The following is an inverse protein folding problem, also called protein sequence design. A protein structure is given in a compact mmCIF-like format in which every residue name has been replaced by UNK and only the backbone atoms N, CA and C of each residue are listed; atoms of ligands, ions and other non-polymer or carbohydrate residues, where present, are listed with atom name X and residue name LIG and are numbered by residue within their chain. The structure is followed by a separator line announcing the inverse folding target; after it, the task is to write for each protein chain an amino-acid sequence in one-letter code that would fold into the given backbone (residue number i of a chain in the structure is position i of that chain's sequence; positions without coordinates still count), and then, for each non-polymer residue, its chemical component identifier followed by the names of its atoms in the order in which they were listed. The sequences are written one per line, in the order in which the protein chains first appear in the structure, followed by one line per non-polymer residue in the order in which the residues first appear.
data_IF_024551345848
#
_entry.id   IF_024551345848
#
_cell.length_a   1.000
_cell.length_b   1.000
_cell.length_c   1.000
_cell.angle_alpha   90.00
_cell.angle_beta   90.00
_cell.angle_gamma   90.00
#
_symmetry.space_group_name_H-M   'P 1'
#
loop_
_entity.id
_entity.type
_entity.pdbx_description
1 polymer ?
#
# COMPACT_ATOMS: atom_id res chain seq x y z
N UNK A 1 0.53 6.43 12.76
CA UNK A 1 0.72 4.80 11.86
C UNK A 1 1.66 5.20 10.45
N UNK A 2 2.54 4.36 10.58
CA UNK A 2 2.99 5.07 8.99
C UNK A 2 2.32 4.80 7.81
N UNK A 3 3.21 5.52 7.00
CA UNK A 3 2.39 5.64 5.30
C UNK A 3 3.57 6.20 4.99
N UNK A 4 3.33 5.64 3.50
CA UNK A 4 4.17 6.21 2.10
C UNK A 4 3.50 6.63 1.15
N UNK A 5 4.19 7.37 0.14
CA UNK A 5 3.87 7.79 -0.73
C UNK A 5 4.64 8.40 -1.94
N UNK A 6 4.56 8.48 -3.41
CA UNK A 6 5.69 8.80 -4.28
C UNK A 6 4.75 9.31 -5.09
N UNK A 7 5.78 10.71 -6.05
CA UNK A 7 5.14 11.68 -7.08
C UNK A 7 6.37 11.09 -7.77
N UNK A 8 6.09 10.94 -9.24
CA UNK A 8 6.91 10.55 -10.25
C UNK A 8 6.45 11.37 -11.54
N UNK A 9 7.38 12.25 -12.17
CA UNK A 9 6.91 12.89 -13.34
C UNK A 9 8.18 12.63 -14.33
N UNK A 10 7.77 13.35 -15.46
CA UNK A 10 8.88 13.53 -16.60
C UNK A 10 9.11 12.01 -17.05
N UNK A 11 8.16 11.32 -16.87
CA UNK A 11 8.39 9.80 -17.41
C UNK A 11 7.46 9.74 -17.94
N UNK A 12 7.24 8.59 -19.29
CA UNK A 12 6.56 8.18 -20.03
C UNK A 12 6.58 6.68 -19.56
N UNK A 13 5.38 6.08 -19.46
CA UNK A 13 4.97 4.93 -18.97
C UNK A 13 4.51 3.57 -19.78
N UNK A 14 5.30 2.49 -19.99
CA UNK A 14 4.75 1.42 -20.79
C UNK A 14 4.14 0.76 -19.86
N UNK A 15 3.14 0.53 -20.16
CA UNK A 15 2.26 -0.41 -19.49
C UNK A 15 1.72 -1.80 -20.43
N UNK A 16 2.60 -1.88 -21.64
CA UNK A 16 2.33 -3.38 -22.68
C UNK A 16 2.54 -4.32 -21.78
N UNK A 17 3.52 -4.78 -20.79
CA UNK A 17 3.56 -5.88 -19.87
C UNK A 17 2.30 -6.05 -18.66
N UNK A 18 1.61 -4.85 -18.76
CA UNK A 18 0.64 -5.09 -17.93
C UNK A 18 -0.15 -5.12 -18.26
N UNK A 19 -1.04 -6.67 -17.93
CA UNK A 19 -2.72 -6.78 -18.47
C UNK A 19 -3.47 -5.91 -17.62
N UNK A 20 -3.53 -4.86 -18.23
CA UNK A 20 -4.82 -3.26 -17.65
C UNK A 20 -5.97 -3.75 -18.56
N UNK A 21 -7.16 -4.15 -17.43
CA UNK A 21 -8.18 -4.07 -18.52
C UNK A 21 -9.04 -2.56 -18.86
N UNK A 22 -8.59 -2.31 -20.11
CA UNK A 22 -8.75 -0.90 -20.45
C UNK A 22 -10.08 -0.69 -20.41
N UNK A 23 -10.43 0.36 -20.05
CA UNK A 23 -11.61 1.88 -20.21
C UNK A 23 -11.67 3.13 -20.33
N UNK A 24 -11.32 3.61 -21.01
CA UNK A 24 -11.84 5.17 -21.37
C UNK A 24 -12.98 5.46 -21.28
N UNK A 25 -13.43 6.20 -20.63
CA UNK A 25 -13.76 7.32 -20.89
C UNK A 25 -14.31 8.35 -20.10
N UNK A 26 -13.85 9.73 -20.45
CA UNK A 26 -13.48 11.22 -19.86
C UNK A 26 -14.77 11.53 -18.71
N UNK A 27 -14.36 11.82 -17.62
CA UNK A 27 -15.07 12.57 -16.76
C UNK A 27 -14.18 14.33 -16.55
N UNK A 28 -15.13 15.53 -16.59
CA UNK A 28 -14.54 16.77 -16.45
C UNK A 28 -14.41 17.05 -15.08
N UNK A 29 -13.28 16.55 -14.53
CA UNK A 29 -13.19 16.93 -12.75
C UNK A 29 -11.88 16.97 -12.82
N UNK A 30 -10.68 17.54 -12.92
CA UNK A 30 -9.29 18.01 -12.90
C UNK A 30 -9.44 18.05 -11.29
N UNK A 31 -9.25 16.48 -10.58
CA UNK A 31 -8.20 16.39 -9.57
C UNK A 31 -6.88 16.36 -9.45
N UNK A 32 -6.25 17.27 -9.33
CA UNK A 32 -4.82 17.25 -9.26
C UNK A 32 -4.20 17.40 -7.47
N UNK A 33 -3.75 16.24 -7.37
CA UNK A 33 -2.85 15.72 -5.82
C UNK A 33 -1.86 16.36 -5.44
N UNK A 34 -1.82 17.76 -5.04
CA UNK A 34 -0.42 18.05 -4.51
C UNK A 34 0.21 17.45 -3.98
N UNK A 35 1.68 17.11 -4.04
CA UNK A 35 2.73 16.71 -2.53
C UNK A 35 2.52 17.37 -1.22
N UNK A 36 1.51 18.78 -0.87
CA UNK A 36 1.53 19.40 0.92
C UNK A 36 0.08 18.22 0.77
N UNK A 37 -1.00 17.78 -0.18
CA UNK A 37 -2.01 16.78 0.19
C UNK A 37 -1.87 15.67 0.85
N UNK A 38 -0.76 15.11 -0.09
CA UNK A 38 -0.32 13.69 0.63
C UNK A 38 0.54 14.02 1.76
N UNK A 39 1.38 14.79 1.94
CA UNK A 39 2.05 15.23 3.45
C UNK A 39 0.94 15.46 4.72
N UNK A 40 -0.15 16.23 4.39
CA UNK A 40 -0.89 16.15 5.06
C UNK A 40 -1.89 15.12 5.39
N UNK A 41 -2.46 13.93 3.95
CA UNK A 41 -2.83 13.15 4.35
C UNK A 41 -2.15 12.23 4.96
N UNK A 42 -0.72 12.15 5.10
CA UNK A 42 -0.29 10.88 6.02
C UNK A 42 0.19 11.52 6.96
N UNK A 43 0.12 13.09 7.52
CA UNK A 43 0.09 13.61 8.88
C UNK A 43 -0.91 13.33 9.76
N UNK A 44 -2.07 13.33 9.45
CA UNK A 44 -3.46 13.14 9.93
C UNK A 44 -3.09 11.65 10.79
N UNK A 45 -2.10 10.99 10.00
CA UNK A 45 -2.15 9.26 10.78
C UNK A 45 -1.62 9.35 12.20
N UNK A 46 -1.04 10.59 12.57
CA UNK A 46 -0.09 10.95 13.56
C UNK A 46 1.17 9.83 13.63
N UNK A 47 2.13 9.96 12.54
CA UNK A 47 3.11 9.80 12.73
C UNK A 47 4.62 10.31 13.73
N UNK A 48 5.54 10.01 14.38
CA UNK A 48 6.31 10.18 14.81
C UNK A 48 7.22 11.53 13.89
N UNK A 49 7.63 10.97 12.54
CA UNK A 49 8.62 11.96 11.66
C UNK A 49 7.68 11.89 10.39
N UNK A 50 7.53 12.74 9.49
CA UNK A 50 7.49 13.00 7.95
C UNK A 50 8.58 13.60 7.51
N UNK A 51 9.17 12.71 7.16
CA UNK A 51 10.27 13.20 5.42
C UNK A 51 10.05 13.14 4.25
N UNK A 52 10.85 13.40 3.57
CA UNK A 52 10.90 14.11 2.01
C UNK A 52 12.01 13.86 1.64
N UNK A 53 12.40 13.39 0.34
CA UNK A 53 13.60 13.00 -0.58
C UNK A 53 13.11 13.23 -1.78
N UNK A 54 13.95 13.87 -2.09
CA UNK A 54 14.15 14.36 -3.84
C UNK A 54 14.98 13.60 -4.64
N UNK A 55 14.63 13.12 -6.01
CA UNK A 55 15.52 12.12 -7.05
C UNK A 55 14.99 12.92 -7.89
N UNK A 56 16.25 13.52 -9.03
CA UNK A 56 16.41 14.17 -10.16
C UNK A 56 16.90 13.46 -10.87
N UNK A 57 16.51 12.43 -11.90
CA UNK A 57 16.86 12.15 -12.84
C UNK A 57 17.16 12.93 -14.20
N UNK A 58 18.99 13.49 -15.15
CA UNK A 58 19.21 13.74 -15.60
C UNK A 58 19.46 12.99 -17.33
N UNK A 59 19.21 13.32 -18.12
CA UNK A 59 19.22 12.90 -19.53
C UNK A 59 20.42 13.90 -20.40
N UNK A 60 21.65 13.37 -20.50
CA UNK A 60 22.93 14.14 -21.46
C UNK A 60 23.32 13.59 -22.40
N UNK A 61 22.77 14.10 -23.41
CA UNK A 61 23.16 13.37 -24.76
C UNK A 61 24.82 13.80 -24.94
N UNK A 62 25.70 13.03 -24.96
CA UNK A 62 27.22 13.33 -25.78
C UNK A 62 27.44 13.15 -27.02
N UNK A 63 27.14 14.39 -27.65
CA UNK A 63 27.54 14.36 -28.92
C UNK A 63 28.48 14.10 -29.61
N UNK A 64 29.72 14.10 -28.77
CA UNK A 64 31.31 13.89 -29.26
C UNK A 64 31.59 12.34 -29.46
N UNK A 65 30.70 11.72 -28.54
CA UNK A 65 31.43 10.11 -28.89
C UNK A 65 30.00 8.77 -29.39
N UNK A 66 30.06 8.43 -30.31
CA UNK A 66 29.30 7.81 -30.54
C UNK A 66 28.06 6.79 -29.75
N UNK A 67 26.79 7.53 -29.78
CA UNK A 67 25.29 7.57 -29.54
C UNK A 67 25.28 6.86 -27.72
N UNK A 68 26.46 7.13 -26.93
CA UNK A 68 25.74 6.62 -25.59
C UNK A 68 25.13 7.86 -24.62
N UNK A 69 23.79 7.20 -24.81
CA UNK A 69 23.21 8.15 -23.59
C UNK A 69 23.51 7.28 -22.16
N UNK A 70 23.56 8.96 -21.45
CA UNK A 70 23.68 8.74 -19.53
C UNK A 70 23.10 9.14 -18.90
N UNK A 71 22.00 8.42 -18.17
CA UNK A 71 21.06 8.79 -16.92
C UNK A 71 22.02 9.11 -15.96
N UNK A 72 22.00 10.37 -15.25
CA UNK A 72 22.54 10.75 -13.96
C UNK A 72 21.34 10.86 -13.39
N UNK A 73 21.86 10.70 -11.61
CA UNK A 73 20.68 10.96 -10.91
C UNK A 73 21.46 12.15 -9.97
N UNK A 74 20.07 13.10 -9.11
CA UNK A 74 20.73 14.10 -8.21
C UNK A 74 20.01 14.05 -6.78
N UNK A 75 20.18 14.54 -6.25
CA UNK A 75 19.55 14.64 -4.80
C UNK A 75 19.49 16.10 -4.02
N UNK A 76 18.61 16.74 -3.82
CA UNK A 76 18.40 18.26 -3.71
C UNK A 76 19.82 19.08 -2.82
N UNK A 77 20.34 18.15 -2.15
CA UNK A 77 21.53 18.31 -0.85
C UNK A 77 22.65 18.68 -1.81
N UNK A 78 22.79 18.78 -3.30
CA UNK A 78 23.50 19.26 -3.76
C UNK A 78 23.34 20.44 -4.78
N UNK A 79 24.23 21.43 -4.46
CA UNK A 79 24.06 22.70 -4.72
C UNK A 79 23.48 22.64 -6.59
N UNK A 80 22.32 23.53 -6.54
CA UNK A 80 22.16 24.16 -7.74
C UNK A 80 23.53 24.41 -8.90
N UNK A 81 23.27 23.37 -10.11
CA UNK A 81 24.16 23.57 -11.31
C UNK A 81 23.49 24.71 -11.84
N UNK A 82 24.20 25.75 -11.73
CA UNK A 82 24.37 27.36 -12.81
C UNK A 82 25.60 26.89 -13.50
N UNK A 83 25.10 26.70 -14.86
CA UNK A 83 25.82 27.00 -16.06
C UNK A 83 25.27 26.63 -16.83
N UNK A 84 25.12 27.92 -17.72
CA UNK A 84 24.45 27.95 -19.37
C UNK A 84 25.18 27.35 -20.15
N UNK A 85 24.63 26.28 -20.34
CA UNK A 85 25.11 26.07 -21.96
C UNK A 85 23.87 25.36 -22.97
N UNK A 86 23.23 25.69 -23.85
CA UNK A 86 22.00 25.45 -24.59
C UNK A 86 22.03 24.00 -25.44
N UNK A 87 21.46 23.30 -24.47
CA UNK A 87 20.41 22.25 -24.84
C UNK A 87 19.27 21.93 -23.90
N UNK A 88 18.35 21.31 -24.14
CA UNK A 88 16.85 21.02 -23.92
C UNK A 88 17.59 19.77 -23.01
N UNK A 89 18.21 20.49 -21.45
CA UNK A 89 18.07 18.75 -20.89
C UNK A 89 16.64 18.18 -20.58
N UNK A 90 16.19 17.04 -20.99
CA UNK A 90 15.01 16.14 -20.28
C UNK A 90 15.82 15.72 -19.11
N UNK A 91 14.54 16.01 -18.00
CA UNK A 91 14.52 15.33 -16.51
C UNK A 91 13.60 14.92 -15.78
N UNK A 92 13.46 14.10 -15.49
CA UNK A 92 12.63 13.46 -14.40
C UNK A 92 12.34 13.50 -12.93
N UNK A 93 11.02 14.18 -12.34
CA UNK A 93 11.29 13.90 -11.00
C UNK A 93 10.73 13.02 -10.04
N UNK A 94 11.64 11.93 -9.39
CA UNK A 94 10.65 11.29 -7.99
C UNK A 94 10.68 12.07 -7.10
N UNK A 95 9.71 12.36 -5.91
CA UNK A 95 9.85 12.85 -4.99
C UNK A 95 9.37 11.83 -3.62
N UNK A 96 10.01 10.91 -3.11
CA UNK A 96 9.57 10.24 -1.76
C UNK A 96 9.11 10.91 -0.71
N UNK A 97 7.83 10.32 0.17
CA UNK A 97 7.32 11.00 1.25
C UNK A 97 7.42 9.48 2.26
N UNK A 98 7.77 9.49 3.29
CA UNK A 98 8.30 9.09 4.30
C UNK A 98 7.06 9.54 5.55
N UNK A 99 6.36 8.71 6.08
CA UNK A 99 5.44 8.72 7.78
C UNK A 99 5.86 8.13 8.49
N UNK A 100 6.31 7.74 9.35
CA UNK A 100 7.11 6.87 10.49
C UNK A 100 6.64 6.83 11.55
N UNK A 101 5.83 6.11 11.80
CA UNK A 101 5.91 5.38 13.79
C UNK A 101 6.51 4.55 14.14
N UNK A 102 7.73 4.57 14.44
CA UNK A 102 8.35 3.75 14.92
C UNK A 102 7.98 2.73 16.16
N UNK A 103 7.81 1.24 15.60
CA UNK A 103 7.28 0.43 16.34
C UNK A 103 8.95 -0.57 17.30
N UNK A 104 9.37 -0.55 16.49
CA UNK A 104 10.58 -1.30 16.64
C UNK A 104 12.10 -0.52 16.64
N UNK A 105 12.94 -0.90 17.09
CA UNK A 105 14.57 -0.74 17.03
C UNK A 105 14.39 0.63 18.10
N UNK A 106 15.92 1.20 19.09
CA UNK A 106 16.29 1.65 20.02
C UNK A 106 16.26 3.33 20.02
N UNK A 107 16.94 3.27 18.02
CA UNK A 107 17.19 4.60 17.84
C UNK A 107 15.79 5.41 16.87
N UNK A 108 15.35 6.66 17.30
CA UNK A 108 14.70 6.71 15.95
C UNK A 108 15.04 6.67 14.75
N UNK A 109 14.44 6.22 13.78
CA UNK A 109 14.55 6.27 11.62
C UNK A 109 13.13 6.92 11.09
N UNK A 110 14.11 8.16 10.45
CA UNK A 110 13.03 8.90 9.67
C UNK A 110 13.43 8.21 8.14
N UNK A 111 12.32 8.70 7.64
CA UNK A 111 12.32 7.74 5.99
C UNK A 111 11.50 8.76 5.33
N UNK A 112 12.03 8.92 4.13
CA UNK A 112 12.75 8.21 3.17
C UNK A 112 14.25 7.63 3.96
N UNK A 113 14.69 6.41 3.77
CA UNK A 113 16.01 6.50 4.58
C UNK A 113 17.14 6.25 3.04
N UNK A 114 18.13 6.57 3.06
CA UNK A 114 19.02 7.07 2.07
C UNK A 114 20.13 6.22 2.01
N UNK A 115 20.88 5.28 1.25
CA UNK A 115 22.08 4.93 2.02
C UNK A 115 23.55 5.25 0.98
N UNK A 116 24.63 4.89 1.09
CA UNK A 116 25.91 5.42 1.05
C UNK A 116 25.62 5.27 -0.73
N UNK A 117 25.08 4.73 -1.42
CA UNK A 117 25.06 4.22 -2.80
C UNK A 117 23.66 4.87 -3.73
N UNK A 118 22.95 5.81 -2.94
CA UNK A 118 21.62 6.26 -3.35
C UNK A 118 20.77 5.58 -3.32
N UNK A 119 21.16 4.42 -3.09
CA UNK A 119 19.23 3.28 -2.96
C UNK A 119 18.36 4.90 -2.03
N UNK A 120 16.99 5.15 -2.26
CA UNK A 120 16.14 5.26 -1.21
C UNK A 120 15.03 3.99 -1.19
N UNK A 121 14.67 4.04 0.61
CA UNK A 121 13.96 3.41 0.95
C UNK A 121 13.20 4.05 1.33
N UNK A 122 11.51 3.86 0.92
CA UNK A 122 10.22 3.99 1.91
C UNK A 122 9.22 2.60 2.22
N UNK A 123 9.09 2.60 3.22
CA UNK A 123 8.68 1.08 4.23
C UNK A 123 7.76 2.00 5.01
N UNK A 124 6.39 0.37 4.83
CA UNK A 124 5.50 0.56 5.63
C UNK A 124 5.00 -0.37 6.09
N UNK A 125 5.34 -1.17 7.05
CA UNK A 125 4.97 -2.67 6.93
C UNK A 125 5.67 -3.00 8.59
N UNK A 126 5.84 -4.39 9.05
CA UNK A 126 6.39 -4.83 9.89
C UNK A 126 6.99 -6.23 9.72
N UNK A 127 8.56 -6.24 10.23
CA UNK A 127 8.73 -8.02 9.51
C UNK A 127 8.77 -8.58 11.08
N UNK A 128 8.31 -9.68 10.79
CA UNK A 128 8.16 -10.52 12.47
C UNK A 128 9.21 -11.82 11.77
N UNK A 129 9.11 -12.39 10.69
CA UNK A 129 10.59 -12.85 10.47
C UNK A 129 10.19 -13.31 8.82
N UNK A 130 11.35 -14.53 8.43
CA UNK A 130 11.90 -14.26 7.26
C UNK A 130 13.31 -13.74 6.61
N UNK A 131 13.55 -12.58 7.29
CA UNK A 131 15.01 -11.84 6.97
C UNK A 131 15.48 -11.95 8.72
N UNK A 132 16.84 -11.72 9.11
CA UNK A 132 17.23 -12.24 10.13
C UNK A 132 17.00 -10.34 10.89
N UNK A 133 16.69 -10.35 11.91
CA UNK A 133 16.60 -8.78 12.78
C UNK A 133 16.94 -8.96 13.96
N UNK A 134 17.95 -8.25 14.48
CA UNK A 134 18.38 -8.49 15.82
C UNK A 134 17.16 -7.61 16.67
N UNK A 135 17.16 -8.31 17.97
CA UNK A 135 15.77 -7.90 18.91
C UNK A 135 15.69 -5.68 19.38
N UNK A 136 17.00 -5.28 19.06
CA UNK A 136 17.27 -3.69 18.94
C UNK A 136 16.93 -2.88 17.70
N UNK A 137 16.94 -3.77 16.49
CA UNK A 137 17.36 -3.41 15.04
C UNK A 137 16.17 -2.70 14.56
N UNK A 138 16.01 -1.81 14.05
CA UNK A 138 14.65 -1.01 12.98
C UNK A 138 14.67 -1.56 11.75
N UNK A 139 13.75 -2.41 11.79
CA UNK A 139 13.49 -3.55 10.66
C UNK A 139 13.51 -3.11 9.47
N UNK A 140 13.32 -1.58 8.77
CA UNK A 140 13.33 -0.91 7.52
C UNK A 140 15.07 -0.52 7.56
N UNK A 141 15.72 -0.24 8.52
CA UNK A 141 17.35 -0.12 8.23
C UNK A 141 17.63 -1.34 7.96
N UNK A 142 17.19 -2.70 8.50
CA UNK A 142 17.93 -3.92 8.09
C UNK A 142 17.31 -4.61 6.53
N UNK A 143 16.06 -4.11 6.46
CA UNK A 143 15.71 -4.24 4.79
C UNK A 143 16.26 -3.42 3.74
N UNK A 144 16.97 -2.20 4.23
CA UNK A 144 17.98 -1.72 3.74
C UNK A 144 19.01 -2.33 2.80
N UNK A 145 19.49 -3.07 3.91
CA UNK A 145 20.35 -3.23 3.92
C UNK A 145 20.53 -4.86 3.05
N UNK A 146 19.73 -5.43 3.26
CA UNK A 146 19.17 -7.20 2.26
C UNK A 146 19.32 -6.90 0.93
N UNK A 147 18.09 -5.24 0.81
CA UNK A 147 17.99 -4.74 -1.00
C UNK A 147 19.05 -4.63 -1.30
N UNK A 148 19.94 -3.47 -0.58
CA UNK A 148 21.04 -3.30 -1.17
C UNK A 148 22.12 -4.38 -1.70
N UNK A 149 22.27 -5.36 -1.06
CA UNK A 149 23.27 -6.35 -1.27
C UNK A 149 21.91 -7.39 -2.93
N UNK A 150 21.28 -6.88 -3.50
CA UNK A 150 20.79 -7.25 -4.36
C UNK A 150 21.41 -6.74 -5.83
N UNK A 151 21.27 -8.00 -6.72
CA UNK A 151 21.88 -7.48 -8.29
C UNK A 151 21.25 -6.45 -8.84
N UNK A 152 21.55 -5.85 -9.82
CA UNK A 152 21.12 -4.78 -11.15
C UNK A 152 20.19 -5.75 -11.76
N UNK A 153 20.46 -6.63 -12.02
CA UNK A 153 20.15 -7.60 -12.90
C UNK A 153 18.81 -7.69 -13.31
N UNK A 154 18.07 -7.57 -14.40
CA UNK A 154 16.74 -7.42 -14.21
C UNK A 154 16.26 -8.99 -14.43
N UNK A 155 16.53 -9.98 -13.98
CA UNK A 155 16.08 -11.20 -14.30
C UNK A 155 16.68 -12.46 -13.31
N UNK A 156 16.38 -13.56 -12.57
CA UNK A 156 16.54 -14.21 -12.00
C UNK A 156 17.43 -15.70 -12.38
N UNK A 157 17.37 -15.60 -13.44
CA UNK A 157 18.35 -16.02 -14.85
C UNK A 157 19.40 -15.42 -14.31
N UNK A 158 19.97 -14.17 -14.66
CA UNK A 158 20.92 -13.85 -14.67
C UNK A 158 21.42 -13.67 -13.16
N UNK A 159 20.87 -13.13 -12.34
CA UNK A 159 21.30 -13.35 -10.49
C UNK A 159 21.75 -14.43 -9.94
N UNK A 160 22.37 -15.84 -10.90
CA UNK A 160 23.24 -17.07 -10.30
C UNK A 160 24.15 -16.49 -11.15
N UNK A 161 24.58 -15.89 -12.30
CA UNK A 161 25.50 -15.17 -12.85
C UNK A 161 26.23 -14.23 -12.54
N UNK A 162 25.38 -13.57 -11.57
CA UNK A 162 26.29 -12.08 -11.10
C UNK A 162 27.19 -12.04 -10.22
N UNK A 163 27.74 -13.47 -9.75
CA UNK A 163 29.08 -13.41 -9.00
C UNK A 163 29.99 -12.72 -8.84
N UNK A 164 30.36 -11.49 -8.15
CA UNK A 164 31.38 -10.84 -7.73
C UNK A 164 31.75 -11.50 -6.85
N UNK A 165 33.08 -11.94 -6.97
CA UNK A 165 33.68 -12.42 -5.93
C UNK A 165 33.13 -13.88 -4.96
N UNK A 166 32.07 -14.59 -5.83
CA UNK A 166 31.68 -15.86 -5.11
C UNK A 166 30.67 -16.17 -3.88
N UNK A 167 30.08 -14.52 -3.79
CA UNK A 167 29.26 -14.40 -2.73
C UNK A 167 27.81 -14.38 -3.89
N UNK A 168 26.45 -15.20 -3.74
CA UNK A 168 25.55 -15.07 -4.30
C UNK A 168 24.37 -14.00 -3.83
N UNK A 169 24.59 -12.29 -4.44
CA UNK A 169 23.83 -11.73 -4.80
C UNK A 169 22.41 -12.24 -4.38
N UNK A 170 21.70 -11.56 -4.01
CA UNK A 170 20.42 -11.83 -3.88
C UNK A 170 19.53 -11.23 -4.88
N UNK A 171 18.29 -11.61 -5.31
CA UNK A 171 17.14 -10.35 -6.49
C UNK A 171 16.22 -9.73 -5.32
N UNK A 172 15.76 -8.29 -5.83
CA UNK A 172 14.69 -7.61 -4.62
C UNK A 172 13.89 -8.75 -4.90
N UNK A 173 12.89 -9.44 -5.84
CA UNK A 173 11.61 -10.25 -5.50
C UNK A 173 12.25 -11.27 -4.43
N UNK A 174 13.21 -11.78 -4.44
CA UNK A 174 13.04 -13.10 -3.62
C UNK A 174 13.62 -12.49 -1.91
N UNK A 175 13.98 -11.04 -1.66
CA UNK A 175 14.26 -10.35 -0.34
C UNK A 175 12.62 -9.90 0.19
N UNK A 176 11.97 -9.59 -0.61
CA UNK A 176 10.58 -9.06 -0.98
C UNK A 176 9.61 -10.59 -0.84
N UNK A 177 9.82 -11.71 -1.01
CA UNK A 177 9.23 -12.70 -0.94
C UNK A 177 9.52 -13.93 -0.28
N UNK A 178 10.29 -13.30 0.83
CA UNK A 178 10.99 -13.81 2.40
C UNK A 178 9.53 -13.05 3.28
N UNK A 179 9.90 -11.68 3.44
CA UNK A 179 9.09 -10.98 4.39
C UNK A 179 7.99 -11.84 5.16
N UNK A 180 7.94 -12.68 5.73
CA UNK A 180 6.94 -12.37 7.29
C UNK A 180 6.37 -11.43 7.78
N UNK A 181 5.14 -10.92 7.48
CA UNK A 181 4.76 -9.92 7.54
C UNK A 181 3.85 -8.40 6.67
N UNK A 182 3.43 -7.79 7.42
CA UNK A 182 2.82 -6.78 6.43
C UNK A 182 3.17 -5.68 5.82
N UNK A 183 3.24 -5.84 5.04
CA UNK A 183 4.18 -4.61 4.09
C UNK A 183 3.86 -4.07 2.77
N UNK A 184 4.24 -2.71 2.64
CA UNK A 184 3.95 -2.06 1.41
C UNK A 184 5.32 -1.58 1.34
N UNK A 185 5.92 -1.26 0.03
CA UNK A 185 7.44 -0.56 -0.45
C UNK A 185 7.39 0.13 -1.66
N UNK A 186 8.83 1.37 -1.13
CA UNK A 186 8.58 2.17 -2.32
C UNK A 186 10.67 1.98 -2.26
N UNK A 187 11.14 1.61 -3.06
CA UNK A 187 12.70 1.50 -2.99
C UNK A 187 12.61 1.71 -4.66
N UNK A 188 14.19 3.22 -4.45
CA UNK A 188 15.00 3.22 -5.66
C UNK A 188 16.13 2.12 -5.45
N UNK A 189 16.57 1.35 -6.18
CA UNK A 189 17.69 0.67 -6.64
C UNK A 189 18.83 1.72 -7.61
N UNK A 190 20.01 2.32 -7.39
CA UNK A 190 20.39 3.31 -8.06
C UNK A 190 21.40 2.78 -8.75
N UNK A 191 22.02 1.83 -8.59
CA UNK A 191 22.58 1.13 -9.34
C UNK A 191 22.09 0.19 -10.38
N UNK A 192 20.85 0.84 -10.94
CA UNK A 192 20.07 -0.18 -11.97
C UNK A 192 18.85 0.99 -12.37
N UNK A 193 18.69 2.06 -11.68
CA UNK A 193 17.68 3.30 -11.80
C UNK A 193 16.58 2.89 -12.14
N UNK A 194 16.42 1.52 -11.21
CA UNK A 194 15.49 0.63 -10.47
C UNK A 194 14.13 1.44 -9.97
N UNK A 195 12.85 1.49 -10.31
CA UNK A 195 11.76 1.84 -8.84
C UNK A 195 11.13 0.74 -8.93
N UNK A 196 11.47 -0.11 -7.56
CA UNK A 196 10.91 -1.38 -7.07
C UNK A 196 9.62 -0.77 -6.11
N UNK A 197 8.60 -1.32 -6.42
CA UNK A 197 7.36 -1.28 -5.40
C UNK A 197 5.92 -1.85 -5.27
N UNK A 198 5.33 -2.14 -4.39
CA UNK A 198 4.35 -2.71 -4.27
C UNK A 198 3.86 -3.20 -2.81
N UNK A 199 3.22 -3.96 -2.52
CA UNK A 199 2.73 -4.67 -1.15
C UNK A 199 2.86 -6.10 -1.35
N UNK A 200 2.54 -6.72 -0.02
CA UNK A 200 2.60 -8.14 0.75
C UNK A 200 1.44 -8.52 -0.01
N UNK A 201 1.84 -10.11 -0.26
CA UNK A 201 0.56 -11.09 -0.69
C UNK A 201 -1.05 -10.75 -0.63
N UNK A 202 -0.81 -10.47 0.77
CA UNK A 202 -2.21 -10.63 1.23
C UNK A 202 -3.33 -9.30 1.65
N UNK A 203 -2.29 -8.09 0.84
CA UNK A 203 -2.51 -6.52 1.34
C UNK A 203 -2.97 -6.15 2.34
N UNK A 204 -2.45 -6.60 3.27
CA UNK A 204 -2.15 -5.79 4.88
C UNK A 204 -1.78 -4.33 4.92
N UNK A 205 -1.12 -4.06 4.07
CA UNK A 205 -1.21 -2.51 4.07
C UNK A 205 -1.48 -1.98 2.36
N UNK A 206 -2.53 -0.64 2.77
CA UNK A 206 -2.61 -0.46 1.83
C UNK A 206 -1.66 0.49 1.06
N UNK A 207 -1.92 0.38 -0.68
CA UNK A 207 -1.07 1.14 -1.34
C UNK A 207 -1.70 1.65 -2.74
N UNK A 208 -2.18 2.91 -2.63
CA UNK A 208 -3.38 2.99 -3.86
C UNK A 208 -2.08 3.60 -5.29
N UNK A 209 -2.53 3.43 -6.26
CA UNK A 209 -1.89 3.82 -7.18
C UNK A 209 -2.81 4.63 -8.24
N UNK A 210 -2.13 6.00 -8.70
CA UNK A 210 -2.86 6.83 -9.34
C UNK A 210 -1.48 6.13 -11.31
N UNK A 211 -2.29 5.88 -11.94
CA UNK A 211 -1.84 5.38 -13.38
C UNK A 211 -1.71 6.82 -13.92
N UNK A 212 -1.01 7.06 -14.87
CA UNK A 212 -0.98 8.49 -15.66
C UNK A 212 -2.00 8.71 -16.70
N UNK A 213 -2.70 9.21 -16.56
CA UNK A 213 -3.72 9.82 -17.69
C UNK A 213 -3.46 10.93 -18.60
N UNK A 214 -4.57 11.48 -19.30
CA UNK A 214 -4.17 12.94 -20.10
C UNK A 214 -4.64 13.84 -19.04
N UNK A 215 -5.01 13.90 -17.71
CA UNK A 215 -5.51 14.57 -16.91
C UNK A 215 -4.44 15.10 -16.15
N UNK A 216 -3.78 14.36 -15.91
CA UNK A 216 -2.28 14.15 -14.72
C UNK A 216 -1.37 12.63 -15.52
N UNK A 217 -0.37 13.69 -16.45
CA UNK A 217 0.63 12.37 -16.70
C UNK A 217 1.39 11.99 -15.51
N UNK A 218 1.34 11.87 -14.33
CA UNK A 218 2.08 12.04 -13.57
C UNK A 218 1.62 10.62 -12.55
N UNK A 219 2.79 9.16 -12.85
CA UNK A 219 2.65 8.54 -11.52
C UNK A 219 2.86 8.47 -10.02
N UNK A 220 1.45 7.99 -9.55
CA UNK A 220 1.68 8.43 -7.98
C UNK A 220 1.31 7.02 -7.42
N UNK A 221 1.51 6.70 -6.15
CA UNK A 221 1.63 5.92 -5.14
C UNK A 221 1.59 6.28 -3.92
N UNK A 222 0.62 5.85 -3.02
CA UNK A 222 0.36 6.29 -1.42
C UNK A 222 -0.31 5.83 -0.82
N UNK A 223 -0.32 5.29 0.53
CA UNK A 223 -0.88 4.56 1.21
C UNK A 223 -1.85 5.34 2.11
N UNK A 224 -2.49 6.29 1.45
CA UNK A 224 -3.39 6.92 1.97
C UNK A 224 -3.94 8.29 0.34
N UNK A 225 -5.73 7.95 0.68
CA UNK A 225 -5.93 9.17 -0.25
C UNK A 225 -6.21 10.40 0.22
N UNK A 226 -5.73 11.65 -0.69
CA UNK A 226 -6.16 12.60 0.05
C UNK A 226 -7.50 12.99 0.20
N UNK A 227 -7.81 13.96 1.44
CA UNK A 227 -9.28 14.47 1.44
C UNK A 227 -9.65 15.11 0.16
N UNK A 228 -9.26 15.89 -0.05
CA UNK A 228 -9.59 16.62 -1.27
C UNK A 228 -9.94 15.81 -2.61
N UNK A 229 -9.57 14.56 -2.81
CA UNK A 229 -9.81 13.59 -3.29
C UNK A 229 -11.45 13.17 -3.48
N UNK A 230 -12.41 13.05 -2.21
CA UNK A 230 -13.17 12.55 -2.15
C UNK A 230 -14.65 13.36 -1.84
N UNK A 231 -14.70 14.55 -2.23
CA UNK A 231 -15.65 15.19 -2.34
C UNK A 231 -16.28 15.55 -3.36
N UNK A 232 -16.52 14.65 -4.16
CA UNK A 232 -17.34 14.68 -5.59
C UNK A 232 -18.27 13.37 -5.57
N UNK A 233 -18.27 12.42 -5.05
CA UNK A 233 -19.39 11.34 -4.31
C UNK A 233 -20.53 11.53 -3.34
N UNK A 234 -21.08 12.59 -4.06
CA UNK A 234 -22.94 12.93 -2.65
C UNK A 234 -23.35 11.52 -2.52
N UNK A 235 -23.97 10.81 -1.55
CA UNK A 235 -23.96 9.93 -1.13
C UNK A 235 -25.40 9.19 -1.19
N UNK A 236 -25.45 9.12 -2.50
CA UNK A 236 -26.65 8.71 -2.87
C UNK A 236 -26.46 7.73 -4.18
N UNK A 237 -25.64 7.30 -3.99
CA UNK A 237 -25.67 5.50 -4.89
C UNK A 237 -27.12 4.91 -5.32
N UNK A 238 -27.95 5.70 -6.42
CA UNK A 238 -28.57 5.01 -7.39
C UNK A 238 -27.87 4.53 -8.38
N UNK A 239 -27.75 2.56 -8.38
CA UNK A 239 -27.45 2.02 -9.37
C UNK A 239 -27.53 2.43 -10.88
N UNK A 240 -26.79 3.32 -11.52
CA UNK A 240 -26.78 3.40 -12.84
C UNK A 240 -25.68 4.21 -13.68
N UNK A 241 -24.84 3.04 -13.75
CA UNK A 241 -24.20 2.62 -14.84
C UNK A 241 -23.31 3.43 -15.07
N UNK A 242 -22.51 4.68 -14.55
CA UNK A 242 -21.78 5.87 -15.28
C UNK A 242 -20.19 5.07 -14.82
N UNK A 243 -19.57 4.27 -15.04
CA UNK A 243 -18.21 3.89 -14.61
C UNK A 243 -17.32 5.72 -14.78
N UNK A 244 -17.48 6.66 -14.23
CA UNK A 244 -16.57 7.57 -13.62
C UNK A 244 -14.85 7.17 -13.08
N UNK A 245 -13.97 7.00 -13.97
CA UNK A 245 -12.79 6.51 -13.16
C UNK A 245 -12.48 7.27 -12.23
N UNK A 246 -11.99 6.22 -11.49
CA UNK A 246 -11.80 6.76 -9.64
C UNK A 246 -9.90 7.12 -10.02
N UNK A 247 -9.51 8.41 -9.59
CA UNK A 247 -8.11 8.90 -9.86
C UNK A 247 -7.18 8.13 -8.67
N UNK A 248 -7.80 7.56 -7.79
CA UNK A 248 -6.97 6.40 -6.64
C UNK A 248 -7.65 4.89 -7.03
N UNK A 249 -6.70 4.06 -7.36
CA UNK A 249 -7.30 3.16 -7.65
C UNK A 249 -6.21 2.08 -6.03
N UNK A 250 -6.92 0.25 -5.63
CA UNK A 250 -5.98 -0.02 -4.65
C UNK A 250 -4.85 -0.82 -5.62
N UNK A 251 -3.76 -0.68 -5.21
CA UNK A 251 -2.64 -1.85 -5.72
C UNK A 251 -3.09 -2.81 -5.84
N UNK A 252 -3.08 -3.99 -6.79
CA UNK A 252 -3.24 -5.32 -6.73
C UNK A 252 -1.75 -5.77 -6.08
N UNK A 253 -1.81 -6.71 -4.80
CA UNK A 253 -0.71 -7.46 -4.84
C UNK A 253 0.11 -8.22 -5.63
N UNK A 254 1.51 -7.55 -4.81
CA UNK A 254 2.84 -8.00 -6.02
C UNK A 254 3.74 -7.24 -5.85
N UNK A 255 5.13 -7.79 -6.35
CA UNK A 255 5.98 -6.86 -6.52
C UNK A 255 5.83 -6.30 -8.04
N UNK A 256 6.44 -4.98 -8.52
CA UNK A 256 6.48 -4.31 -9.12
C UNK A 256 7.85 -3.61 -9.55
N UNK A 257 8.39 -3.42 -10.45
CA UNK A 257 9.36 -3.11 -10.71
C UNK A 257 9.50 -1.85 -12.41
N UNK A 258 9.87 -0.32 -11.95
CA UNK A 258 9.89 0.29 -13.09
C UNK A 258 11.21 0.59 -13.41
N UNK A 259 11.86 -0.05 -14.41
CA UNK A 259 13.03 0.34 -15.13
C UNK A 259 13.36 1.74 -15.87
N UNK A 260 14.40 2.96 -15.27
CA UNK A 260 13.90 3.88 -16.40
C UNK A 260 15.04 3.86 -17.12
N UNK A 261 14.68 3.76 -18.39
CA UNK A 261 15.93 3.61 -19.78
C UNK A 261 15.40 5.38 -20.82
N UNK A 262 16.26 5.98 -21.14
CA UNK A 262 16.83 6.86 -21.78
C UNK A 262 17.22 6.36 -23.12
N UNK A 263 16.06 5.88 -23.98
CA UNK A 263 16.69 5.11 -24.98
C UNK A 263 15.53 5.53 -26.44
N UNK A 264 14.80 6.49 -26.34
CA UNK A 264 14.42 7.15 -27.39
C UNK A 264 14.86 8.64 -28.01
N UNK A 265 15.33 8.36 -29.39
CA UNK A 265 15.37 9.49 -30.01
C UNK A 265 14.63 10.82 -29.59
N UNK A 266 13.99 11.03 -28.89
CA UNK A 266 12.99 12.34 -28.85
C UNK A 266 13.69 12.53 -27.50
N UNK A 267 14.25 11.65 -26.59
CA UNK A 267 15.50 12.15 -25.62
C UNK A 267 14.31 12.10 -24.36
N UNK A 268 13.13 11.33 -24.38
CA UNK A 268 12.13 11.65 -22.99
C UNK A 268 12.40 9.97 -22.16
N UNK A 269 12.58 10.22 -21.32
CA UNK A 269 12.66 9.00 -20.31
C UNK A 269 11.09 8.17 -20.74
N UNK A 270 11.38 6.81 -20.67
CA UNK A 270 10.20 5.55 -20.64
C UNK A 270 10.91 4.80 -19.53
N UNK A 271 9.89 4.47 -18.98
CA UNK A 271 9.39 3.71 -17.58
C UNK A 271 8.64 2.49 -18.03
N UNK A 272 9.60 1.21 -18.30
CA UNK A 272 8.93 -0.11 -18.37
C UNK A 272 8.30 -0.94 -16.94
N UNK A 273 6.84 -0.94 -16.77
CA UNK A 273 6.75 -1.50 -15.65
C UNK A 273 6.84 -2.90 -15.81
N UNK A 274 6.85 -3.92 -14.71
CA UNK A 274 7.00 -5.22 -14.94
C UNK A 274 6.24 -5.63 -13.28
N UNK A 275 5.74 -6.47 -13.15
CA UNK A 275 5.23 -7.51 -12.18
C UNK A 275 6.08 -8.33 -12.35
N UNK A 276 6.29 -9.22 -10.85
CA UNK A 276 7.31 -9.64 -10.94
C UNK A 276 6.21 -11.03 -10.24
N UNK A 277 6.94 -12.14 -10.15
CA UNK A 277 6.07 -13.33 -9.34
C UNK A 277 6.90 -13.16 -8.33
N UNK A 278 6.09 -14.15 -6.99
CA UNK A 278 6.74 -14.45 -5.38
C UNK A 278 7.55 -15.43 -5.99
N UNK A 279 8.90 -15.66 -5.03
CA UNK A 279 9.40 -16.57 -5.23
C UNK A 279 9.91 -17.76 -4.03
N UNK A 280 9.17 -17.51 -3.31
CA UNK A 280 9.04 -17.91 -1.80
C UNK A 280 7.86 -19.13 -2.06
N UNK A 281 8.10 -20.33 -2.49
CA UNK A 281 7.08 -21.49 -2.45
C UNK A 281 6.24 -21.84 -1.45
N UNK A 282 6.51 -21.70 0.14
CA UNK A 282 5.23 -21.54 0.80
C UNK A 282 4.13 -20.23 0.67
N UNK A 283 4.80 -19.11 0.34
CA UNK A 283 3.80 -18.26 -0.42
C UNK A 283 3.52 -18.32 -1.08
N UNK A 284 3.81 -18.76 -2.65
CA UNK A 284 2.76 -19.29 -3.67
C UNK A 284 1.80 -20.02 -2.82
N UNK A 285 1.79 -21.45 -2.45
CA UNK A 285 1.23 -22.55 -1.95
C UNK A 285 0.10 -21.04 -1.26
N UNK A 286 0.63 -20.45 -0.04
CA UNK A 286 -0.41 -19.95 0.83
C UNK A 286 -1.36 -18.75 -0.22
N UNK A 287 -1.44 -18.37 -1.16
CA UNK A 287 -2.19 -17.01 -2.40
C UNK A 287 -2.70 -18.33 -2.67
N UNK A 288 -2.18 -19.27 -3.72
CA UNK A 288 -3.49 -20.11 -4.34
C UNK A 288 -4.14 -21.12 -3.45
N UNK A 289 -4.19 -20.51 -2.06
CA UNK A 289 -4.76 -21.21 -0.79
C UNK A 289 -6.32 -21.18 -0.73
N UNK A 290 -6.96 -22.30 -1.66
CA UNK A 290 -8.69 -22.00 -1.22
C UNK A 290 -8.91 -22.49 0.06
N UNK A 291 -9.38 -21.94 0.37
CA UNK A 291 -9.92 -22.08 1.71
C UNK A 291 -11.41 -23.25 1.45
N UNK A 292 -11.38 -24.10 2.12
CA UNK A 292 -12.60 -25.44 1.92
C UNK A 292 -13.94 -24.57 2.46
N UNK A 293 -13.57 -23.35 3.37
CA UNK A 293 -15.02 -23.32 3.82
C UNK A 293 -14.81 -21.40 3.87
N UNK A 294 -15.27 -20.43 2.92
CA UNK A 294 -15.03 -19.38 2.51
C UNK A 294 -16.66 -19.08 2.25
N UNK A 295 -17.34 -18.09 3.71
CA UNK A 295 -19.04 -17.96 3.79
C UNK A 295 -19.63 -18.80 3.72
N UNK A 296 -21.02 -18.96 5.09
CA UNK A 296 -21.84 -19.64 4.55
C UNK A 296 -22.65 -19.04 3.70
N UNK A 297 -23.10 -19.81 2.74
CA UNK A 297 -23.83 -19.47 1.37
C UNK A 297 -24.82 -18.60 2.03
N UNK A 298 -25.70 -17.28 0.92
CA UNK A 298 -27.11 -16.89 1.62
C UNK A 298 -27.68 -17.95 1.84
N UNK A 299 -27.91 -18.63 1.19
CA UNK A 299 -29.11 -19.96 1.46
C UNK A 299 -28.94 -20.35 3.20
N UNK A 300 -27.78 -20.89 3.26
CA UNK A 300 -27.45 -20.95 4.73
C UNK A 300 -27.64 -20.42 5.75
N UNK A 301 -27.63 -18.67 5.33
CA UNK A 301 -28.12 -17.92 6.51
C UNK A 301 -29.29 -17.80 6.55
N UNK A 302 -30.10 -17.81 5.24
CA UNK A 302 -31.50 -17.83 6.02
C UNK A 302 -32.30 -18.82 6.65
N UNK A 303 -31.46 -20.16 6.34
CA UNK A 303 -32.05 -21.16 6.82
C UNK A 303 -31.88 -21.07 8.84
N UNK A 304 -30.95 -20.39 9.39
CA UNK A 304 -30.69 -19.84 10.70
C UNK A 304 -31.22 -18.54 11.07
N UNK A 305 -31.71 -18.04 10.46
CA UNK A 305 -32.56 -16.83 11.10
C UNK A 305 -33.94 -16.94 11.57
N UNK A 306 -34.51 -18.16 10.90
CA UNK A 306 -35.54 -18.56 10.85
C UNK A 306 -35.61 -20.21 12.14
N UNK A 307 -34.74 -20.46 12.56
CA UNK A 307 -34.81 -21.66 13.04
C UNK A 307 -34.56 -21.33 14.96
N UNK A 308 -34.39 -19.80 14.63
CA UNK A 308 -33.80 -19.13 16.16
C UNK A 308 -35.14 -18.90 17.01
N UNK A 309 -36.42 -18.66 15.90
CA UNK A 309 -37.81 -17.99 16.61
C UNK A 309 -38.97 -19.21 16.98
N UNK A 310 -38.45 -20.50 16.60
CA UNK A 310 -39.13 -21.52 16.73
C UNK A 310 -38.45 -23.22 17.40
N UNK A 311 -38.03 -22.73 18.61
CA UNK A 311 -37.75 -24.01 19.40
C UNK A 311 -38.95 -24.10 20.54
N UNK A 312 -40.03 -24.68 20.35
CA UNK A 312 -40.89 -25.42 20.64
C UNK A 312 -41.05 -26.56 19.62
N UNK A 313 -40.63 -27.90 20.18
CA UNK A 313 -41.06 -29.24 19.97
C UNK A 313 -39.95 -29.30 18.37
N UNK A 314 -39.08 -30.58 18.67
CA UNK A 314 -38.69 -31.80 18.03
C UNK A 314 -37.28 -32.19 17.34
N UNK A 315 -37.19 -33.41 17.33
CA UNK A 315 -35.90 -34.24 16.98
C UNK A 315 -35.51 -34.08 15.46
N UNK A 316 -34.32 -33.70 15.10
CA UNK A 316 -33.73 -33.94 13.60
C UNK A 316 -34.00 -33.51 12.96
N UNK A 317 -32.92 -32.77 12.09
CA UNK A 317 -32.34 -32.60 11.06
C UNK A 317 -31.56 -31.59 11.25
N UNK A 318 -30.30 -31.71 9.76
CA UNK A 318 -29.17 -31.03 10.35
C UNK A 318 -28.88 -29.63 9.41
N UNK A 319 -28.92 -28.49 9.67
CA UNK A 319 -28.33 -27.60 9.06
C UNK A 319 -27.55 -26.78 9.89
N UNK A 320 -26.69 -26.87 10.72
CA UNK A 320 -25.73 -26.56 11.06
C UNK A 320 -24.47 -26.02 9.68
N UNK A 321 -24.65 -24.51 10.13
CA UNK A 321 -23.61 -23.37 9.89
C UNK A 321 -22.30 -24.12 10.41
N UNK A 322 -20.77 -24.16 10.55
CA UNK A 322 -19.34 -24.75 11.54
C UNK A 322 -20.07 -24.26 12.51
N UNK A 323 -20.37 -25.18 13.61
CA UNK A 323 -20.52 -25.06 14.57
C UNK A 323 -19.60 -24.63 15.49
N UNK A 324 -18.30 -24.16 15.13
CA UNK A 324 -17.37 -23.79 15.64
C UNK A 324 -18.02 -21.63 15.35
N UNK A 325 -18.06 -21.50 14.28
CA UNK A 325 -18.56 -19.95 13.81
C UNK A 325 -19.58 -19.36 14.97
N UNK A 326 -21.22 -20.42 15.09
CA UNK A 326 -21.72 -19.90 15.36
C UNK A 326 -21.87 -19.88 17.06
N UNK A 327 -20.58 -20.95 17.66
CA UNK A 327 -20.00 -20.74 18.86
C UNK A 327 -19.47 -19.44 19.69
N UNK A 328 -18.44 -19.07 18.37
CA UNK A 328 -17.64 -17.82 18.69
C UNK A 328 -18.70 -16.59 18.50
N UNK A 329 -19.52 -16.68 17.37
CA UNK A 329 -20.36 -15.41 17.44
C UNK A 329 -21.74 -15.12 19.11
N UNK A 330 -22.07 -16.58 19.56
CA UNK A 330 -22.60 -16.58 20.31
C UNK A 330 -21.83 -16.04 21.58
N UNK A 331 -20.92 -16.53 21.99
CA UNK A 331 -19.81 -16.02 22.83
C UNK A 331 -19.63 -14.68 22.62
N UNK A 332 -19.39 -13.91 22.03
CA UNK A 332 -19.12 -12.81 21.31
C UNK A 332 -20.22 -11.65 21.49
N UNK A 333 -21.66 -12.24 21.09
CA UNK A 333 -22.82 -11.62 21.55
C UNK A 333 -23.18 -11.28 23.15
N UNK A 334 -22.67 -12.65 23.63
CA UNK A 334 -22.54 -12.90 25.54
C UNK A 334 -21.53 -11.45 26.33
N UNK A 335 -20.04 -12.05 25.42
CA UNK A 335 -19.60 -10.80 25.62
C UNK A 335 -19.66 -9.40 25.69
N UNK A 336 -20.42 -9.03 24.57
CA UNK A 336 -20.63 -8.05 24.32
C UNK A 336 -21.69 -7.26 25.32
N UNK A 337 -23.12 -7.95 24.94
CA UNK A 337 -24.22 -7.93 26.23
C UNK A 337 -23.32 -7.73 27.81
N UNK A 338 -22.81 -8.57 28.36
CA UNK A 338 -21.85 -8.37 29.59
C UNK A 338 -21.00 -6.77 29.47
N UNK A 339 -20.32 -6.51 28.59
CA UNK A 339 -19.73 -5.58 29.01
C UNK A 339 -20.70 -4.00 28.93
N UNK A 340 -21.45 -4.18 27.81
CA UNK A 340 -22.62 -3.10 27.85
C UNK A 340 -23.32 -2.68 29.33
N UNK A 341 -24.10 -3.66 29.28
CA UNK A 341 -24.56 -4.08 30.97
C UNK A 341 -23.64 -3.52 31.99
N UNK A 342 -22.53 -3.50 32.41
CA UNK A 342 -21.79 -3.41 33.37
C UNK A 342 -20.87 -1.42 33.17
N UNK A 343 -21.35 -1.49 31.87
CA UNK A 343 -21.05 0.31 31.82
C UNK A 343 -22.01 0.38 31.30
N UNK A 344 -22.80 1.63 32.03
CA UNK A 344 -23.54 2.82 31.42
C UNK A 344 -22.88 3.84 30.10
N UNK A 345 -22.43 3.43 29.06
CA UNK A 345 -21.77 4.09 27.69
C UNK A 345 -22.68 5.29 27.61
N UNK A 346 -22.40 6.40 28.25
CA UNK A 346 -22.76 7.48 28.88
C UNK A 346 -24.16 8.21 27.87
N UNK A 347 -25.22 8.01 28.03
CA UNK A 347 -26.39 8.66 27.70
C UNK A 347 -26.20 10.32 28.16
N UNK A 348 -25.60 10.96 26.79
CA UNK A 348 -24.92 12.49 26.68
C UNK A 348 -26.31 13.31 27.80
N UNK A 349 -25.88 13.69 28.95
CA UNK A 349 -26.65 14.15 29.72
C UNK A 349 -27.81 15.08 28.70
N UNK A 350 -28.97 15.12 28.55
CA UNK A 350 -29.98 15.88 28.22
C UNK A 350 -29.98 17.47 28.98
N UNK A 351 -29.23 18.26 28.84
CA UNK A 351 -28.52 19.38 29.35
C UNK A 351 -29.64 20.41 28.26
N UNK A 352 -30.89 20.95 28.13
CA UNK A 352 -31.68 21.88 27.84
C UNK A 352 -31.38 22.58 26.68
N UNK A 353 -31.92 21.83 25.41
CA UNK A 353 -31.16 22.98 24.28
C UNK A 353 -29.64 22.97 23.21
N UNK A 354 -29.29 21.49 23.04
CA UNK A 354 -28.49 21.20 21.48
C UNK A 354 -29.04 20.02 21.21
N UNK A 355 -28.84 20.05 19.39
CA UNK A 355 -28.84 18.77 18.85
C UNK A 355 -28.85 17.44 19.35
N UNK A 356 -29.63 16.78 18.79
CA UNK A 356 -29.23 15.28 19.38
C UNK A 356 -27.66 14.99 18.62
N UNK A 357 -27.24 14.74 19.51
CA UNK A 357 -25.68 14.72 18.45
C UNK A 357 -25.06 13.41 19.21
N UNK A 358 -25.30 12.31 18.10
CA UNK A 358 -25.61 10.70 18.25
C UNK A 358 -23.83 10.59 18.97
N UNK A 359 -23.92 10.37 20.24
CA UNK A 359 -22.52 10.11 20.62
C UNK A 359 -21.73 8.78 20.35
N UNK A 360 -20.47 9.01 19.33
CA UNK A 360 -20.14 8.20 18.48
C UNK A 360 -19.43 7.26 19.45
N UNK A 361 -19.58 5.55 19.38
CA UNK A 361 -19.03 4.62 20.10
C UNK A 361 -18.11 4.18 19.16
N UNK A 362 -16.42 4.24 19.83
CA UNK A 362 -15.34 3.41 18.91
C UNK A 362 -15.37 2.22 19.80
N UNK A 363 -14.82 1.71 18.31
CA UNK A 363 -14.95 0.19 19.35
C UNK A 363 -12.91 -0.35 18.55
N UNK A 364 -12.61 -0.47 20.14
CA UNK A 364 -11.26 -0.52 19.96
C UNK A 364 -10.98 -2.25 20.18
N UNK A 365 -10.29 -2.80 18.86
CA UNK A 365 -10.03 -4.18 19.02
C UNK A 365 -8.83 -4.88 18.65
N UNK A 366 -7.86 -5.52 19.54
CA UNK A 366 -6.70 -6.58 18.99
C UNK A 366 -6.91 -7.81 18.15
N UNK A 367 -6.57 -7.74 17.24
CA UNK A 367 -6.84 -8.41 15.64
C UNK A 367 -6.99 -9.91 16.54
N UNK A 368 -7.79 -10.50 15.17
CA UNK A 368 -8.56 -12.25 15.88
C UNK A 368 -9.47 -11.93 15.28
N UNK A 369 -10.23 -10.93 15.56
CA UNK A 369 -12.13 -11.09 14.77
C UNK A 369 -11.92 -9.22 14.31
N UNK A 370 -12.87 -9.36 13.57
CA UNK A 370 -13.39 -8.09 12.54
C UNK A 370 -14.08 -7.26 13.17
N UNK A 371 -13.16 -5.25 13.56
CA UNK A 371 -14.04 -4.88 13.83
C UNK A 371 -15.50 -4.39 13.41
N UNK A 372 -15.89 -4.72 11.73
CA UNK A 372 -17.00 -4.45 11.79
C UNK A 372 -17.88 -5.44 12.25
N UNK A 373 -17.36 -6.87 12.73
CA UNK A 373 -18.51 -7.40 13.48
C UNK A 373 -19.20 -7.10 14.34
N UNK A 374 -17.71 -6.53 15.06
CA UNK A 374 -17.78 -6.13 16.83
C UNK A 374 -18.70 -5.15 16.54
N UNK A 375 -18.46 -4.17 15.91
CA UNK A 375 -19.42 -2.57 15.68
C UNK A 375 -21.11 -3.06 15.25
N UNK A 376 -20.93 -4.15 14.57
CA UNK A 376 -22.37 -4.55 14.17
C UNK A 376 -23.28 -5.00 15.05
N UNK A 377 -22.73 -5.44 16.14
CA UNK A 377 -22.90 -6.47 17.42
C UNK A 377 -23.04 -5.81 18.38
N UNK A 378 -22.42 -5.01 18.38
CA UNK A 378 -22.53 -3.45 19.43
C UNK A 378 -23.46 -3.06 18.94
N UNK A 379 -24.15 -2.71 17.78
CA UNK A 379 -25.41 -1.73 17.42
C UNK A 379 -26.41 -1.96 17.36
N UNK A 380 -26.55 -3.55 18.15
CA UNK A 380 -27.94 -4.85 18.28
C UNK A 380 -28.24 -4.31 19.66
N UNK A 381 -27.49 -3.83 20.38
CA UNK A 381 -27.18 -3.69 21.92
C UNK A 381 -27.09 -2.41 22.39
N UNK A 382 -26.96 -0.98 21.67
CA UNK A 382 -26.90 -0.57 22.09
C UNK A 382 -28.59 0.33 21.91
N UNK A 383 -29.04 0.87 22.82
CA UNK A 383 -30.55 2.28 22.78
C UNK A 383 -30.60 2.65 21.91
N UNK A 384 -31.45 2.86 21.10
CA UNK A 384 -31.93 3.62 20.11
C UNK A 384 -32.33 5.32 20.66
N UNK A 385 -32.43 5.45 22.23
CA UNK A 385 -33.05 6.19 22.54
C UNK A 385 -32.30 7.72 23.60
#
# INVERSE_FOLDING_TARGET
MCGIALIVSGIRIDFSSLRLDSVSPSSKTQQVVSLEDLKAALQRRGPDSLGTKKLLLLHSINLLNSGNSLVSSVTEETHVLDNGSNVPESFAELVFVGATLQLRGVTPVSQPLVDSYGNILVYNGEIFGGLEIGSDNNDTQVLMQYLRNCCSCHSQEHATTCNSNGQKKGYVPDVLSQIKGPWAIIYWQESSKTLWFGRDAFGRRSLLVHWPSLEDPRFLLSSVSPTSSSLQSSDFEVENGTNGIKFWEELSCGIYSMSMDATHLDGGFLGEITKHEWTNVMLKELIEWERASVEPKPEELYSSRFKTLTVKSDMDSASSGPIPAQNVLTALRESMMRRISLHNIYQAVKDGARQKENVPVAVLFSGGLDSMILAALLDEYLDPN
#
